data_IF_280679471010
#
_entry.id   IF_280679471010
#
_cell.length_a   1.000
_cell.length_b   1.000
_cell.length_c   1.000
_cell.angle_alpha   90.00
_cell.angle_beta   90.00
_cell.angle_gamma   90.00
#
_symmetry.space_group_name_H-M   'P 1'
#
loop_
_entity.id
_entity.type
_entity.pdbx_description
1 polymer ?
#
# COMPACT_ATOMS: atom_id res chain seq x y z
N UNK A 1 -2.69 -34.72 -12.78
CA UNK A 1 -1.79 -33.55 -12.76
C UNK A 1 -2.08 -32.66 -12.09
N UNK A 2 -3.47 -31.93 -11.34
CA UNK A 2 -3.91 -30.93 -10.40
C UNK A 2 -3.26 -31.29 -9.04
N UNK A 3 -2.83 -32.15 -8.29
CA UNK A 3 -1.95 -32.09 -7.36
C UNK A 3 -0.81 -31.33 -7.37
N UNK A 4 0.23 -32.06 -8.28
CA UNK A 4 1.28 -31.35 -8.84
C UNK A 4 1.35 -29.81 -9.29
N UNK A 5 0.05 -29.48 -9.62
CA UNK A 5 0.13 -28.00 -9.99
C UNK A 5 -0.38 -27.12 -8.96
N UNK A 6 -0.70 -27.61 -7.86
CA UNK A 6 -1.24 -26.84 -6.41
C UNK A 6 -0.16 -26.93 -5.81
N UNK A 7 1.19 -27.87 -6.09
CA UNK A 7 2.31 -28.11 -4.94
C UNK A 7 3.49 -26.87 -6.16
N UNK A 8 3.32 -26.64 -7.17
CA UNK A 8 4.12 -25.60 -7.93
C UNK A 8 3.67 -24.38 -7.75
N UNK A 9 2.46 -23.86 -7.52
CA UNK A 9 1.77 -22.79 -7.24
C UNK A 9 2.05 -22.92 -5.95
N UNK A 10 1.80 -23.30 -4.58
CA UNK A 10 2.20 -23.88 -3.42
C UNK A 10 3.81 -23.02 -3.14
N UNK A 11 4.30 -23.64 -3.56
CA UNK A 11 5.67 -23.10 -4.19
C UNK A 11 6.40 -21.90 -3.93
N UNK A 12 6.08 -21.84 -5.81
CA UNK A 12 5.78 -20.17 -6.23
C UNK A 12 5.20 -18.96 -5.43
N UNK A 13 4.21 -19.25 -4.25
CA UNK A 13 3.85 -18.27 -3.64
C UNK A 13 4.56 -18.10 -2.03
N UNK A 14 5.56 -18.89 -2.26
CA UNK A 14 6.13 -19.13 -0.49
C UNK A 14 7.29 -18.73 -1.03
N UNK A 15 7.63 -18.68 -2.21
CA UNK A 15 8.92 -18.10 -2.57
C UNK A 15 8.86 -16.35 -2.83
N UNK A 16 7.89 -16.01 -3.14
CA UNK A 16 7.55 -14.37 -3.20
C UNK A 16 6.65 -14.24 -1.72
N UNK A 17 6.41 -15.10 -1.18
CA UNK A 17 6.18 -14.29 0.54
C UNK A 17 7.75 -14.03 1.24
N UNK A 18 8.05 -15.32 1.23
CA UNK A 18 9.87 -15.31 1.62
C UNK A 18 10.54 -14.15 1.37
N UNK A 19 10.04 -13.80 0.06
CA UNK A 19 11.35 -12.51 -0.64
C UNK A 19 10.58 -11.31 0.29
N UNK A 20 9.22 -11.36 0.30
CA UNK A 20 8.16 -9.56 0.91
C UNK A 20 8.52 -10.33 2.33
N UNK A 21 8.57 -11.25 2.83
CA UNK A 21 8.72 -10.86 4.89
C UNK A 21 10.03 -10.73 4.71
N UNK A 22 11.31 -10.80 3.92
CA UNK A 22 12.56 -10.44 4.01
C UNK A 22 12.66 -8.84 4.28
N UNK A 23 12.28 -8.15 3.27
CA UNK A 23 12.09 -6.94 2.99
C UNK A 23 10.97 -5.85 4.47
N UNK A 24 10.29 -6.69 4.60
CA UNK A 24 9.64 -6.32 5.89
C UNK A 24 10.33 -6.52 6.92
N UNK A 25 10.93 -7.64 7.53
CA UNK A 25 11.77 -8.15 8.41
C UNK A 25 12.58 -7.13 8.33
N UNK A 26 13.31 -6.71 7.03
CA UNK A 26 14.72 -5.73 7.57
C UNK A 26 14.47 -4.34 7.68
N UNK A 27 13.32 -3.53 7.29
CA UNK A 27 12.53 -2.49 7.77
C UNK A 27 12.72 -2.46 9.39
N UNK A 28 12.23 -3.37 9.86
CA UNK A 28 11.78 -3.36 11.28
C UNK A 28 12.92 -3.73 12.04
N UNK A 29 14.58 -4.36 11.37
CA UNK A 29 15.13 -4.25 12.34
C UNK A 29 15.69 -3.48 11.94
N UNK A 30 16.00 -2.43 10.66
CA UNK A 30 16.82 -1.05 10.52
C UNK A 30 16.04 -0.11 11.72
N UNK A 31 14.34 -0.02 11.45
CA UNK A 31 13.67 0.80 12.92
C UNK A 31 13.85 0.68 14.24
N UNK A 32 14.16 -0.50 14.07
CA UNK A 32 14.77 -1.58 15.73
C UNK A 32 16.47 -0.84 16.32
N UNK A 33 16.95 -0.84 15.35
CA UNK A 33 18.68 -0.66 15.16
C UNK A 33 18.32 1.01 15.44
N UNK A 34 17.85 1.93 14.91
CA UNK A 34 18.06 2.97 14.96
C UNK A 34 17.06 3.73 16.45
N UNK A 35 16.23 3.32 16.33
CA UNK A 35 15.87 3.17 18.01
C UNK A 35 16.40 2.98 19.20
N UNK A 36 16.99 1.91 18.79
CA UNK A 36 17.96 1.56 19.90
C UNK A 36 19.37 2.55 19.97
N UNK A 37 19.48 2.93 19.18
CA UNK A 37 20.83 3.91 18.90
C UNK A 37 20.47 5.38 19.84
N UNK A 38 19.39 5.67 19.29
CA UNK A 38 19.25 6.98 19.56
C UNK A 38 18.45 7.21 21.05
N UNK A 39 17.41 6.07 21.86
CA UNK A 39 17.39 5.77 23.01
C UNK A 39 17.92 5.63 24.12
N UNK A 40 19.64 5.40 23.89
CA UNK A 40 20.65 5.19 24.97
C UNK A 40 21.47 6.24 25.05
N UNK A 41 20.66 7.76 25.90
CA UNK A 41 21.11 8.29 26.89
C UNK A 41 20.89 7.79 28.33
N UNK A 42 19.94 7.39 28.60
CA UNK A 42 19.75 6.26 29.41
C UNK A 42 20.54 4.45 29.82
N UNK A 43 21.58 4.07 30.77
CA UNK A 43 22.06 3.22 30.58
C UNK A 43 23.16 2.20 29.92
N UNK A 44 24.43 2.82 29.59
CA UNK A 44 25.61 2.54 29.49
C UNK A 44 25.66 1.53 31.09
N UNK A 45 24.92 1.36 32.01
CA UNK A 45 25.21 1.18 33.54
C UNK A 45 24.40 -0.40 33.54
N UNK A 46 25.32 -1.54 33.89
CA UNK A 46 25.31 -2.40 34.25
C UNK A 46 24.82 -3.45 33.32
N UNK A 47 25.21 -4.50 32.91
CA UNK A 47 25.23 -6.06 32.33
C UNK A 47 26.48 -6.91 32.15
N UNK A 48 26.89 -8.20 32.40
CA UNK A 48 27.51 -8.61 32.28
C UNK A 48 28.72 -8.89 31.04
N UNK A 49 29.76 -9.24 31.10
CA UNK A 49 30.98 -8.96 30.19
C UNK A 49 30.80 -9.48 28.37
N UNK A 50 29.77 -10.68 28.67
CA UNK A 50 30.13 -11.19 27.46
C UNK A 50 28.62 -11.85 26.69
N UNK A 51 27.56 -11.63 27.23
CA UNK A 51 26.25 -12.06 27.56
C UNK A 51 25.08 -10.96 27.47
N UNK A 52 24.27 -10.88 26.87
CA UNK A 52 22.87 -9.72 26.38
C UNK A 52 21.92 -10.78 27.56
N UNK A 53 20.93 -9.40 27.56
CA UNK A 53 19.77 -9.96 28.62
C UNK A 53 19.21 -11.09 27.83
N UNK A 54 19.36 -11.90 26.97
CA UNK A 54 18.54 -12.56 26.24
C UNK A 54 19.45 -14.27 26.37
N UNK A 55 21.03 -14.07 26.83
CA UNK A 55 21.96 -14.96 26.45
C UNK A 55 22.89 -15.21 25.58
N UNK A 56 22.75 -13.76 24.45
CA UNK A 56 23.29 -14.18 23.25
C UNK A 56 24.51 -13.55 22.99
N UNK A 57 25.80 -14.04 22.57
CA UNK A 57 27.06 -13.70 22.79
C UNK A 57 26.62 -12.13 22.01
N UNK A 58 27.35 -10.88 23.08
CA UNK A 58 27.26 -9.39 22.84
C UNK A 58 28.29 -9.32 21.93
N UNK A 59 29.06 -9.66 21.83
CA UNK A 59 30.12 -9.56 20.53
C UNK A 59 29.50 -9.76 18.85
N UNK A 60 28.91 -11.03 18.98
CA UNK A 60 28.47 -11.23 17.61
C UNK A 60 27.16 -10.52 17.03
N UNK A 61 26.00 -10.36 18.21
CA UNK A 61 24.86 -9.44 18.02
C UNK A 61 25.66 -8.17 17.94
N UNK A 62 26.35 -7.03 18.62
CA UNK A 62 26.96 -5.98 18.06
C UNK A 62 27.33 -5.82 16.39
N UNK A 63 27.76 -6.70 16.37
CA UNK A 63 28.83 -6.70 15.15
C UNK A 63 27.46 -7.20 13.80
N UNK A 64 26.40 -7.85 13.86
CA UNK A 64 25.58 -8.10 13.39
C UNK A 64 24.94 -6.50 12.62
N UNK A 65 24.45 -6.17 14.38
CA UNK A 65 23.44 -4.05 14.37
C UNK A 65 24.54 -2.89 13.19
N UNK A 66 25.80 -3.52 13.76
CA UNK A 66 26.85 -2.74 12.76
C UNK A 66 27.16 -3.07 11.02
N UNK A 67 26.78 -4.55 10.54
CA UNK A 67 26.92 -4.77 9.49
C UNK A 67 25.56 -3.92 9.01
N UNK A 68 24.45 -4.19 9.35
CA UNK A 68 22.92 -4.21 9.16
C UNK A 68 23.15 -2.27 9.09
N UNK A 69 23.84 -2.00 10.07
CA UNK A 69 23.42 -0.68 10.00
C UNK A 69 24.50 0.30 8.65
N UNK A 70 25.42 -0.35 8.58
CA UNK A 70 26.19 0.08 7.02
C UNK A 70 25.81 -0.25 5.82
N UNK A 71 24.92 -1.47 5.79
CA UNK A 71 24.21 -1.57 4.81
C UNK A 71 22.71 -0.34 4.33
N UNK A 72 22.38 -0.28 5.48
CA UNK A 72 20.98 0.78 5.74
C UNK A 72 21.71 1.98 4.67
N UNK A 73 22.85 2.44 5.81
CA UNK A 73 23.01 4.13 4.75
C UNK A 73 23.99 3.58 3.67
N UNK A 74 24.48 2.88 3.88
CA UNK A 74 25.17 2.04 2.00
C UNK A 74 23.38 2.17 0.92
N UNK A 75 22.76 1.98 1.63
CA UNK A 75 21.50 2.02 0.48
C UNK A 75 20.81 3.40 0.63
N UNK A 76 21.01 4.75 1.55
CA UNK A 76 20.28 5.45 1.51
C UNK A 76 21.32 6.35 1.01
N UNK A 77 22.90 6.24 0.37
CA UNK A 77 23.59 6.99 0.09
C UNK A 77 23.78 6.41 -1.46
N UNK A 78 22.97 5.33 -1.75
CA UNK A 78 23.10 5.12 -2.92
C UNK A 78 21.66 6.09 -3.66
N UNK A 79 20.45 6.12 -3.05
CA UNK A 79 19.48 6.80 -3.29
C UNK A 79 19.79 8.77 -3.27
N UNK A 80 20.40 8.62 -1.95
CA UNK A 80 20.59 10.17 -2.09
C UNK A 80 21.00 10.14 -4.06
N UNK A 81 22.67 9.73 -4.09
CA UNK A 81 23.77 9.91 -5.50
C UNK A 81 22.38 9.53 -6.66
N UNK A 82 21.67 8.73 -6.77
CA UNK A 82 20.98 8.25 -7.63
C UNK A 82 19.80 9.73 -8.27
N UNK A 83 19.30 10.22 -6.87
CA UNK A 83 18.50 11.39 -7.45
C UNK A 83 19.14 12.73 -7.11
N UNK A 84 19.99 13.15 -7.10
CA UNK A 84 21.19 13.88 -7.50
C UNK A 84 21.00 14.06 -8.82
N UNK A 85 21.62 12.68 -9.34
CA UNK A 85 21.73 12.80 -10.89
C UNK A 85 20.55 12.88 -11.67
N UNK A 86 19.45 12.77 -11.31
CA UNK A 86 17.80 12.94 -11.77
C UNK A 86 17.67 14.37 -11.55
N UNK A 87 17.97 15.30 -10.62
CA UNK A 87 17.77 16.65 -10.20
C UNK A 87 16.90 16.75 -9.23
N UNK A 88 15.85 15.88 -8.61
CA UNK A 88 15.11 15.61 -7.70
C UNK A 88 15.53 15.35 -6.47
N UNK A 89 16.51 16.10 -5.97
CA UNK A 89 16.88 16.55 -4.40
C UNK A 89 15.73 17.10 -3.80
N UNK A 90 15.67 18.33 -4.32
CA UNK A 90 15.13 19.32 -3.66
C UNK A 90 13.26 18.89 -2.98
N UNK A 91 12.96 18.08 -3.63
CA UNK A 91 11.64 17.78 -3.58
C UNK A 91 11.39 16.54 -2.59
N UNK A 92 12.23 15.65 -2.14
CA UNK A 92 12.46 14.50 -1.69
C UNK A 92 13.09 14.42 -0.31
N UNK A 93 11.71 14.13 0.70
CA UNK A 93 12.00 13.96 1.97
C UNK A 93 12.46 12.63 2.64
N UNK A 94 13.72 12.64 3.02
CA UNK A 94 13.77 11.38 3.91
C UNK A 94 12.63 10.55 4.58
N UNK A 95 12.20 9.42 4.04
CA UNK A 95 11.24 8.81 4.93
C UNK A 95 10.08 8.65 3.58
N UNK A 96 10.08 8.88 2.93
CA UNK A 96 9.70 8.92 1.83
C UNK A 96 9.90 7.84 0.48
N UNK A 97 11.06 6.81 0.86
CA UNK A 97 11.20 5.75 0.13
C UNK A 97 10.52 4.61 0.19
N UNK A 98 10.74 3.80 -0.71
CA UNK A 98 9.79 2.50 -0.33
C UNK A 98 10.68 1.36 0.64
N UNK A 99 12.11 1.46 -0.13
CA UNK A 99 13.38 0.60 0.89
C UNK A 99 12.84 -0.52 0.09
N UNK A 100 12.38 -0.99 -1.06
CA UNK A 100 12.29 -2.36 -2.07
C UNK A 100 13.47 -2.71 -2.48
N UNK A 101 14.73 -2.30 -1.76
CA UNK A 101 15.68 -2.63 -2.53
C UNK A 101 16.38 -4.13 -2.29
N UNK A 102 17.12 -5.07 -3.21
CA UNK A 102 17.47 -6.33 -2.59
C UNK A 102 18.98 -6.14 -3.16
N UNK A 103 19.38 -7.41 -2.50
CA UNK A 103 20.96 -7.30 -2.54
C UNK A 103 21.23 -8.59 -3.77
N UNK A 104 22.31 -8.43 -4.59
CA UNK A 104 22.48 -9.02 -6.18
C UNK A 104 22.35 -10.48 -5.50
N UNK A 105 23.13 -11.14 -4.06
CA UNK A 105 22.84 -12.39 -3.92
C UNK A 105 21.43 -13.01 -3.33
N UNK A 106 20.47 -12.39 -2.81
CA UNK A 106 18.92 -12.47 -2.65
C UNK A 106 18.41 -12.57 -4.24
N UNK A 107 18.79 -11.57 -5.21
CA UNK A 107 18.05 -11.58 -6.73
C UNK A 107 18.84 -13.05 -7.16
N UNK A 108 19.75 -12.97 -7.10
CA UNK A 108 20.02 -14.56 -7.81
C UNK A 108 19.41 -15.85 -6.78
N UNK A 109 18.99 -15.95 -5.94
CA UNK A 109 18.74 -17.28 -4.72
C UNK A 109 17.21 -17.64 -5.70
N UNK A 110 16.84 -15.93 -5.65
CA UNK A 110 15.21 -15.70 -6.03
C UNK A 110 14.93 -16.21 -7.23
N UNK A 111 15.75 -15.94 -8.09
CA UNK A 111 15.89 -16.23 -9.96
C UNK A 111 16.32 -17.61 -9.93
N UNK A 112 16.86 -18.61 -9.22
CA UNK A 112 17.19 -19.81 -9.24
C UNK A 112 15.94 -20.49 -9.10
N UNK A 113 15.45 -20.17 -7.53
CA UNK A 113 14.01 -20.99 -7.45
C UNK A 113 13.36 -21.08 -8.23
N UNK A 114 12.64 -19.59 -8.82
CA UNK A 114 11.71 -19.15 -9.62
C UNK A 114 11.92 -20.57 -11.06
N UNK A 115 13.41 -20.40 -11.50
CA UNK A 115 13.47 -20.99 -12.93
C UNK A 115 13.33 -22.30 -12.48
N UNK A 116 14.21 -23.03 -11.36
CA UNK A 116 13.69 -24.26 -10.73
C UNK A 116 11.92 -25.11 -10.89
N UNK A 117 11.18 -23.97 -10.36
CA UNK A 117 9.85 -24.24 -9.93
C UNK A 117 9.01 -24.41 -11.96
N UNK A 118 9.82 -23.36 -12.48
CA UNK A 118 9.03 -23.32 -14.16
C UNK A 118 9.89 -24.39 -14.94
N UNK A 119 11.12 -25.00 -14.66
CA UNK A 119 11.74 -26.31 -15.30
C UNK A 119 10.48 -27.32 -14.19
N UNK A 120 10.34 -27.23 -13.57
CA UNK A 120 9.45 -28.86 -13.21
C UNK A 120 7.75 -28.04 -13.77
N UNK A 121 7.34 -26.70 -13.65
CA UNK A 121 6.06 -26.63 -14.19
C UNK A 121 5.86 -26.77 -16.09
N UNK A 122 7.42 -26.86 -16.50
CA UNK A 122 6.93 -27.32 -18.08
C UNK A 122 6.75 -29.21 -18.29
N UNK A 123 6.58 -29.41 -17.60
CA UNK A 123 7.17 -31.01 -17.24
C UNK A 123 6.01 -31.77 -16.78
N UNK A 124 4.50 -31.05 -16.24
CA UNK A 124 3.35 -31.13 -15.78
C UNK A 124 2.72 -32.05 -17.18
N UNK A 125 2.85 -31.90 -17.85
CA UNK A 125 2.12 -32.65 -19.12
C UNK A 125 2.61 -33.61 -20.11
N UNK A 126 4.03 -33.08 -19.60
CA UNK A 126 4.42 -34.10 -20.57
C UNK A 126 4.08 -36.08 -20.63
N UNK A 127 3.41 -36.13 -19.56
CA UNK A 127 2.51 -37.73 -19.84
C UNK A 127 1.10 -37.81 -20.43
N UNK A 128 0.63 -36.50 -20.62
CA UNK A 128 -0.58 -36.12 -21.12
C UNK A 128 -0.76 -36.56 -22.65
N UNK A 129 -2.18 -37.36 -23.61
CA UNK A 129 -2.23 -37.34 -24.68
C UNK A 129 -2.37 -35.56 -25.66
N UNK A 130 -1.86 -35.41 -26.37
CA UNK A 130 -1.58 -34.31 -27.42
C UNK A 130 -2.52 -33.71 -27.34
N UNK A 131 -4.03 -34.32 -27.51
CA UNK A 131 -5.60 -33.65 -27.62
C UNK A 131 -6.04 -32.76 -26.03
N UNK A 132 -5.00 -33.27 -25.23
CA UNK A 132 -5.48 -32.48 -23.63
C UNK A 132 -4.44 -32.02 -23.23
N UNK A 133 -3.34 -31.46 -23.47
CA UNK A 133 -1.77 -30.89 -23.03
C UNK A 133 -2.10 -29.23 -22.88
N UNK A 134 -3.17 -28.63 -23.32
CA UNK A 134 -2.84 -27.95 -23.76
C UNK A 134 -4.31 -26.99 -23.67
N UNK A 135 -4.94 -25.56 -23.59
CA UNK A 135 -6.14 -25.42 -23.38
C UNK A 135 -6.89 -24.70 -24.99
N UNK A 136 -5.73 -24.91 -25.48
CA UNK A 136 -6.70 -24.91 -27.24
C UNK A 136 -7.21 -26.15 -27.58
N UNK A 137 -6.28 -27.29 -27.31
CA UNK A 137 -6.70 -28.53 -27.80
C UNK A 137 -7.74 -29.36 -27.08
N UNK A 138 -7.72 -28.77 -25.60
CA UNK A 138 -9.04 -29.03 -24.94
C UNK A 138 -10.08 -28.06 -25.66
N UNK A 139 -10.12 -27.36 -25.49
CA UNK A 139 -10.72 -26.34 -26.26
C UNK A 139 -11.82 -26.56 -27.26
N UNK A 140 -10.72 -26.83 -28.44
CA UNK A 140 -11.24 -27.19 -29.79
C UNK A 140 -12.18 -28.97 -30.00
N UNK A 141 -11.68 -29.32 -28.73
CA UNK A 141 -13.12 -30.67 -28.48
C UNK A 141 -13.86 -30.51 -28.28
N UNK A 142 -14.20 -29.03 -26.98
CA UNK A 142 -15.58 -29.01 -26.37
C UNK A 142 -16.35 -28.11 -27.24
N UNK A 143 -15.27 -27.02 -28.39
CA UNK A 143 -16.02 -26.49 -29.43
C UNK A 143 -16.84 -27.37 -30.57
N UNK A 144 -15.97 -28.60 -30.69
CA UNK A 144 -16.52 -29.66 -31.55
C UNK A 144 -17.62 -29.96 -30.96
N UNK A 145 -17.49 -30.78 -29.57
CA UNK A 145 -18.96 -31.49 -29.63
C UNK A 145 -20.10 -30.58 -29.22
N UNK A 146 -19.38 -28.63 -29.17
CA UNK A 146 -20.78 -27.96 -29.02
C UNK A 146 -21.41 -27.71 -30.46
N UNK A 147 -20.87 -27.55 -31.42
CA UNK A 147 -21.29 -27.38 -32.39
C UNK A 147 -22.02 -28.78 -33.44
N UNK A 148 -21.52 -29.86 -33.16
CA UNK A 148 -22.24 -31.11 -33.60
C UNK A 148 -23.65 -31.65 -32.98
N UNK A 149 -23.06 -31.58 -30.87
CA UNK A 149 -23.95 -32.20 -30.85
C UNK A 149 -24.25 -31.32 -29.81
N UNK A 150 -24.98 -30.02 -29.92
CA UNK A 150 -25.44 -29.06 -29.02
C UNK A 150 -26.26 -29.85 -27.96
N UNK A 151 -27.55 -30.61 -28.35
CA UNK A 151 -28.41 -31.05 -27.18
C UNK A 151 -27.50 -31.67 -26.09
N UNK A 152 -26.62 -32.93 -26.66
CA UNK A 152 -26.02 -33.72 -25.84
C UNK A 152 -24.92 -32.70 -24.69
N UNK A 153 -23.94 -31.95 -25.28
CA UNK A 153 -23.20 -30.72 -24.60
C UNK A 153 -24.34 -30.23 -23.71
N UNK A 154 -25.56 -29.46 -24.09
CA UNK A 154 -26.33 -28.60 -23.09
C UNK A 154 -26.74 -29.52 -21.84
N UNK A 155 -27.71 -30.92 -22.12
CA UNK A 155 -27.93 -31.85 -21.17
C UNK A 155 -26.61 -32.78 -20.43
N UNK A 156 -25.39 -32.29 -21.00
CA UNK A 156 -24.59 -32.47 -20.24
C UNK A 156 -24.20 -31.67 -18.99
N UNK A 157 -24.35 -30.62 -19.32
CA UNK A 157 -23.97 -29.27 -18.30
C UNK A 157 -22.61 -28.81 -18.38
N UNK A 158 -22.18 -29.04 -19.87
CA UNK A 158 -20.55 -28.78 -19.78
C UNK A 158 -19.92 -27.46 -20.01
N UNK A 159 -21.31 -26.59 -20.32
CA UNK A 159 -20.60 -24.83 -20.17
C UNK A 159 -20.16 -24.69 -18.26
N UNK A 160 -21.06 -25.50 -18.02
CA UNK A 160 -21.02 -25.14 -16.27
C UNK A 160 -19.45 -26.27 -15.62
N UNK A 161 -19.35 -26.88 -16.25
CA UNK A 161 -18.33 -27.69 -15.65
C UNK A 161 -16.64 -27.11 -16.83
N UNK A 162 -16.53 -26.38 -18.14
CA UNK A 162 -15.52 -26.01 -18.71
C UNK A 162 -14.88 -25.30 -17.46
N UNK A 163 -15.06 -24.19 -16.60
CA UNK A 163 -14.24 -23.25 -15.92
C UNK A 163 -13.74 -23.93 -14.62
N UNK A 164 -14.47 -25.55 -14.15
CA UNK A 164 -13.50 -26.67 -13.51
C UNK A 164 -12.65 -27.10 -14.12
N UNK A 165 -12.67 -27.59 -15.20
CA UNK A 165 -11.38 -28.20 -16.35
C UNK A 165 -10.15 -27.07 -17.12
N UNK A 166 -10.25 -25.60 -16.76
CA UNK A 166 -9.56 -24.77 -17.39
C UNK A 166 -8.86 -24.29 -16.15
N UNK A 167 -9.15 -24.47 -14.96
CA UNK A 167 -8.88 -23.82 -13.88
C UNK A 167 -7.36 -24.23 -13.54
N UNK A 168 -7.07 -25.61 -13.36
CA UNK A 168 -5.72 -25.84 -13.09
C UNK A 168 -4.70 -25.36 -14.47
N UNK A 169 -5.03 -25.66 -15.65
CA UNK A 169 -4.09 -24.80 -16.90
C UNK A 169 -3.76 -23.46 -16.39
N UNK A 170 -5.27 -22.60 -16.39
CA UNK A 170 -4.93 -21.45 -16.28
C UNK A 170 -3.74 -21.08 -14.91
N UNK A 171 -4.12 -21.84 -13.62
CA UNK A 171 -3.05 -21.56 -12.55
C UNK A 171 -1.55 -21.93 -12.73
N UNK A 172 -1.47 -22.82 -13.91
CA UNK A 172 -0.04 -22.86 -14.20
C UNK A 172 0.47 -21.97 -15.41
N UNK A 173 -0.41 -21.49 -15.96
CA UNK A 173 0.22 -20.24 -16.71
C UNK A 173 0.44 -18.52 -15.63
N UNK A 174 -0.45 -18.85 -14.43
CA UNK A 174 -0.49 -17.43 -13.75
C UNK A 174 0.65 -18.00 -12.72
N UNK A 175 1.48 -18.79 -12.59
CA UNK A 175 2.26 -19.07 -11.56
C UNK A 175 3.22 -17.94 -11.26
N UNK A 176 3.90 -17.24 -12.15
CA UNK A 176 4.36 -15.64 -12.35
C UNK A 176 3.75 -14.97 -12.44
N UNK A 177 2.59 -14.78 -12.77
CA UNK A 177 1.86 -13.59 -12.51
C UNK A 177 1.55 -12.87 -10.91
N UNK A 178 2.72 -11.74 -11.07
CA UNK A 178 2.69 -10.61 -9.96
C UNK A 178 2.13 -9.67 -10.42
N UNK A 179 0.91 -8.89 -10.35
CA UNK A 179 0.86 -7.63 -11.00
C UNK A 179 1.46 -6.39 -9.75
N UNK A 180 2.22 -6.58 -9.06
CA UNK A 180 2.94 -5.49 -8.01
C UNK A 180 4.32 -5.40 -8.92
N UNK A 181 4.57 -6.34 -9.83
CA UNK A 181 6.06 -5.77 -10.50
C UNK A 181 6.02 -5.33 -11.99
N UNK A 182 7.21 -4.15 -12.52
CA UNK A 182 6.79 -3.18 -13.19
C UNK A 182 7.01 -3.65 -14.56
N UNK A 183 7.36 -4.94 -14.82
CA UNK A 183 7.41 -5.45 -16.23
C UNK A 183 5.81 -6.97 -15.96
N UNK A 184 5.01 -6.75 -15.31
CA UNK A 184 3.82 -7.21 -15.24
C UNK A 184 3.13 -7.37 -16.85
N UNK A 185 3.06 -8.48 -17.20
CA UNK A 185 1.77 -8.68 -18.22
C UNK A 185 0.25 -8.47 -17.70
N UNK A 186 -0.51 -7.85 -18.35
CA UNK A 186 -1.92 -7.64 -18.22
C UNK A 186 -2.38 -9.20 -18.48
N UNK A 187 -2.81 -9.78 -17.35
CA UNK A 187 -3.66 -11.66 -17.64
C UNK A 187 -4.65 -11.48 -19.02
N UNK A 188 -5.18 -10.15 -19.14
CA UNK A 188 -5.96 -10.27 -20.23
C UNK A 188 -5.69 -10.72 -22.34
N UNK A 189 -3.83 -10.30 -21.74
CA UNK A 189 -3.23 -10.28 -22.74
C UNK A 189 -2.55 -11.55 -23.37
N UNK A 190 -2.66 -12.29 -22.03
CA UNK A 190 -2.51 -13.92 -21.59
C UNK A 190 -2.96 -14.70 -22.76
N UNK A 191 -1.87 -15.79 -23.57
CA UNK A 191 -2.55 -17.10 -23.97
C UNK A 191 -4.03 -17.53 -24.12
N UNK A 192 -4.24 -17.64 -22.68
CA UNK A 192 -5.40 -18.58 -21.92
C UNK A 192 -6.01 -17.47 -22.17
N UNK A 193 -6.26 -16.21 -21.88
CA UNK A 193 -7.30 -15.26 -21.98
C UNK A 193 -7.89 -15.22 -23.54
N UNK A 194 -6.98 -15.01 -24.26
CA UNK A 194 -7.22 -15.11 -25.74
C UNK A 194 -7.82 -16.26 -26.43
N UNK A 195 -7.10 -17.56 -25.71
CA UNK A 195 -7.72 -18.77 -25.81
C UNK A 195 -9.41 -18.97 -25.96
N UNK A 196 -9.70 -18.09 -24.94
CA UNK A 196 -10.94 -18.61 -24.21
C UNK A 196 -11.96 -17.07 -24.68
N UNK A 197 -11.46 -15.89 -25.07
CA UNK A 197 -12.35 -14.92 -25.47
C UNK A 197 -13.49 -15.28 -26.52
N UNK A 198 -13.29 -16.16 -27.17
CA UNK A 198 -14.96 -16.11 -27.87
C UNK A 198 -15.56 -17.35 -27.92
N UNK A 199 -14.80 -17.83 -26.78
CA UNK A 199 -15.53 -19.22 -26.56
C UNK A 199 -17.17 -19.64 -26.24
N UNK A 200 -17.61 -19.96 -26.92
CA UNK A 200 -19.59 -19.88 -26.98
C UNK A 200 -20.36 -18.58 -27.53
N UNK A 201 -18.90 -17.92 -28.30
CA UNK A 201 -19.63 -16.73 -28.98
C UNK A 201 -19.96 -17.00 -30.74
N UNK A 202 -20.99 -17.62 -30.71
CA UNK A 202 -21.32 -17.73 -32.20
C UNK A 202 -22.31 -17.03 -32.72
N UNK A 203 -22.46 -16.48 -34.46
CA UNK A 203 -23.06 -15.33 -34.87
C UNK A 203 -24.40 -15.74 -34.95
N UNK A 204 -24.88 -17.07 -34.51
CA UNK A 204 -26.44 -17.55 -34.53
C UNK A 204 -26.81 -16.75 -32.89
N UNK A 205 -28.26 -17.06 -33.25
CA UNK A 205 -28.95 -16.35 -32.40
C UNK A 205 -28.62 -16.73 -30.70
N UNK A 206 -28.25 -15.97 -29.50
CA UNK A 206 -27.61 -16.01 -28.39
C UNK A 206 -28.87 -16.95 -27.63
N UNK A 207 -28.71 -17.87 -27.33
CA UNK A 207 -29.76 -18.76 -26.69
C UNK A 207 -29.70 -17.58 -25.35
N UNK A 208 -30.71 -17.36 -24.66
CA UNK A 208 -31.10 -16.51 -23.31
C UNK A 208 -29.93 -17.73 -22.22
N UNK A 209 -29.09 -16.95 -21.31
CA UNK A 209 -28.89 -17.97 -20.38
C UNK A 209 -27.64 -19.20 -20.93
N UNK A 210 -27.18 -18.73 -21.64
CA UNK A 210 -25.70 -19.69 -22.25
C UNK A 210 -24.60 -19.14 -21.16
N UNK A 211 -24.39 -20.53 -20.40
CA UNK A 211 -23.73 -20.55 -19.46
C UNK A 211 -22.26 -20.19 -20.01
N UNK A 212 -21.96 -20.54 -20.96
CA UNK A 212 -20.54 -20.61 -21.37
C UNK A 212 -20.40 -18.64 -21.66
N UNK A 213 -21.30 -18.17 -21.84
CA UNK A 213 -21.05 -16.83 -22.06
C UNK A 213 -20.32 -16.38 -20.51
N UNK A 214 -20.61 -16.58 -19.40
CA UNK A 214 -19.93 -16.65 -18.26
C UNK A 214 -19.25 -17.49 -17.96
N UNK A 215 -18.07 -17.54 -18.70
CA UNK A 215 -16.48 -19.27 -18.96
C UNK A 215 -15.87 -18.11 -18.34
N UNK A 216 -15.50 -16.88 -19.40
CA UNK A 216 -14.11 -15.85 -18.42
C UNK A 216 -14.90 -15.21 -17.30
N UNK A 217 -15.78 -14.94 -17.30
CA UNK A 217 -16.33 -14.20 -15.80
C UNK A 217 -15.63 -14.82 -14.86
N UNK A 218 -16.23 -16.59 -14.74
CA UNK A 218 -15.94 -17.54 -13.57
C UNK A 218 -15.03 -17.86 -13.57
N UNK A 219 -13.86 -17.99 -14.19
CA UNK A 219 -12.24 -18.25 -14.39
C UNK A 219 -11.93 -16.79 -13.20
N UNK A 220 -12.07 -15.38 -14.04
CA UNK A 220 -11.55 -14.70 -13.23
C UNK A 220 -12.55 -14.56 -11.44
N UNK A 221 -13.61 -15.05 -11.34
CA UNK A 221 -13.95 -15.28 -9.91
C UNK A 221 -12.91 -16.27 -8.96
N UNK A 222 -12.55 -16.98 -9.81
CA UNK A 222 -12.43 -18.40 -9.39
C UNK A 222 -10.87 -18.41 -9.43
N UNK A 223 -10.03 -18.10 -9.96
CA UNK A 223 -8.54 -18.38 -10.19
C UNK A 223 -8.12 -16.84 -9.97
N UNK A 224 -8.05 -15.82 -10.56
CA UNK A 224 -7.73 -14.61 -10.63
C UNK A 224 -7.76 -13.79 -9.14
N UNK A 225 -9.34 -13.67 -8.32
CA UNK A 225 -9.81 -13.45 -7.32
C UNK A 225 -8.67 -13.75 -6.02
N UNK A 226 -8.67 -15.30 -5.99
CA UNK A 226 -8.27 -15.65 -5.09
C UNK A 226 -6.21 -16.25 -4.84
N UNK A 227 -5.77 -15.71 -6.23
CA UNK A 227 -4.43 -15.09 -6.88
C UNK A 227 -4.03 -13.96 -6.04
N UNK A 228 -4.85 -13.02 -6.31
CA UNK A 228 -4.97 -11.34 -5.74
C UNK A 228 -4.96 -11.55 -4.32
N UNK A 229 -5.69 -12.69 -3.77
CA UNK A 229 -6.21 -12.72 -2.38
C UNK A 229 -4.55 -13.16 -1.56
N UNK A 230 -4.28 -14.01 -1.70
CA UNK A 230 -3.18 -14.52 -1.76
C UNK A 230 -1.81 -13.64 -2.08
N UNK A 231 -1.61 -12.86 -2.77
CA UNK A 231 -1.00 -11.55 -3.19
C UNK A 231 -1.19 -10.46 -2.21
N UNK A 232 -1.99 -10.42 -1.91
CA UNK A 232 -2.71 -9.06 -0.92
C UNK A 232 -2.38 -9.31 0.78
N UNK A 233 -2.13 -10.88 1.26
CA UNK A 233 -1.98 -11.10 2.55
C UNK A 233 -0.49 -11.26 2.29
N UNK A 234 0.60 -12.10 1.70
CA UNK A 234 1.73 -12.41 1.65
C UNK A 234 2.69 -11.65 0.98
N UNK A 235 2.02 -10.78 0.22
CA UNK A 235 3.30 -10.37 -0.71
C UNK A 235 3.41 -9.04 -0.89
N UNK A 236 1.96 -8.49 -0.97
CA UNK A 236 1.69 -6.69 -1.43
C UNK A 236 2.56 -6.12 0.04
N UNK A 237 3.23 -5.17 0.11
CA UNK A 237 3.60 -3.99 0.37
C UNK A 237 2.98 -2.59 0.95
N UNK A 238 2.28 -1.83 2.07
CA UNK A 238 1.51 -1.38 2.39
C UNK A 238 2.39 0.33 2.44
N UNK A 239 3.49 -0.07 2.58
CA UNK A 239 4.56 1.34 2.41
C UNK A 239 5.53 1.37 1.20
N UNK A 240 4.96 0.20 0.40
CA UNK A 240 5.54 0.44 -1.24
C UNK A 240 4.45 1.31 -2.09
N UNK A 241 4.60 2.80 -2.35
CA UNK A 241 3.74 3.60 -3.20
C UNK A 241 2.93 2.70 -4.46
N UNK A 242 4.80 2.35 -4.83
CA UNK A 242 4.51 1.74 -6.39
C UNK A 242 3.55 0.31 -6.47
N UNK A 243 3.92 -0.49 -5.51
CA UNK A 243 2.99 -1.67 -5.19
C UNK A 243 1.43 -1.17 -4.87
N UNK A 244 1.41 -0.68 -4.10
CA UNK A 244 -0.32 -0.20 -3.87
C UNK A 244 -0.90 0.61 -4.81
N UNK A 245 -0.25 1.33 -6.02
CA UNK A 245 -0.55 2.14 -6.45
C UNK A 245 -1.30 0.87 -7.65
N UNK A 246 -0.51 -0.01 -8.14
CA UNK A 246 -0.62 -1.13 -8.97
C UNK A 246 -1.47 -2.04 -8.61
N UNK A 247 -1.59 -2.20 -7.20
CA UNK A 247 -2.72 -2.85 -6.73
C UNK A 247 -4.06 -2.58 -6.61
N UNK A 248 -4.50 -1.19 -6.24
CA UNK A 248 -5.10 -0.37 -6.65
C UNK A 248 -5.81 -0.48 -7.86
N UNK A 249 -5.19 -0.66 -8.82
CA UNK A 249 -5.33 -0.41 -10.20
C UNK A 249 -6.26 -1.49 -11.00
N UNK A 250 -5.57 -2.64 -10.29
CA UNK A 250 -5.77 -3.89 -10.72
C UNK A 250 -7.35 -4.18 -10.44
N UNK A 251 -7.22 -3.85 -9.03
CA UNK A 251 -8.76 -4.54 -8.43
C UNK A 251 -10.14 -3.30 -9.08
N UNK A 252 -9.23 -2.14 -9.53
CA UNK A 252 -10.20 -1.07 -9.94
C UNK A 252 -10.53 -1.65 -11.18
N UNK A 253 -9.63 -1.99 -12.19
CA UNK A 253 -10.07 -2.55 -13.86
C UNK A 253 -11.13 -3.58 -13.31
N UNK A 254 -10.88 -4.59 -12.57
CA UNK A 254 -11.92 -6.01 -12.21
C UNK A 254 -12.89 -5.35 -11.59
N UNK A 255 -12.91 -4.53 -11.12
CA UNK A 255 -14.40 -3.60 -10.48
C UNK A 255 -15.09 -3.46 -12.20
N UNK A 256 -14.45 -2.81 -12.65
CA UNK A 256 -14.83 -1.98 -13.72
C UNK A 256 -15.39 -3.12 -14.74
N UNK A 257 -14.35 -3.99 -14.86
CA UNK A 257 -14.52 -5.16 -16.49
C UNK A 257 -15.24 -6.04 -16.05
N UNK A 258 -15.37 -6.70 -14.85
CA UNK A 258 -16.02 -7.98 -14.83
C UNK A 258 -16.83 -7.81 -13.18
N UNK A 259 -17.68 -6.41 -13.36
CA UNK A 259 -18.86 -6.51 -12.60
C UNK A 259 -20.17 -7.56 -12.00
N UNK A 260 -20.19 -8.39 -13.13
CA UNK A 260 -21.21 -9.53 -12.61
C UNK A 260 -20.57 -10.82 -11.98
N UNK A 261 -19.13 -10.67 -11.42
CA UNK A 261 -18.60 -11.27 -10.41
C UNK A 261 -17.89 -11.09 -9.76
N UNK A 262 -17.22 -9.83 -9.75
CA UNK A 262 -16.67 -8.50 -8.76
C UNK A 262 -17.46 -7.47 -8.50
N UNK A 263 -18.22 -8.14 -7.13
CA UNK A 263 -19.18 -7.14 -6.49
C UNK A 263 -19.17 -7.65 -4.75
N UNK A 264 -19.97 -6.60 -4.37
CA UNK A 264 -19.69 -7.06 -2.71
C UNK A 264 -20.46 -7.57 -2.22
N UNK A 265 -21.84 -8.84 -2.83
CA UNK A 265 -21.52 -10.27 -2.58
C UNK A 265 -21.23 -11.20 -2.90
N UNK A 266 -19.92 -11.18 -3.95
CA UNK A 266 -19.22 -12.33 -4.30
C UNK A 266 -18.06 -12.80 -2.98
N UNK A 267 -18.41 -14.06 -2.71
CA UNK A 267 -17.34 -14.63 -1.34
C UNK A 267 -15.73 -14.04 -1.81
N UNK A 268 -15.32 -14.42 -2.67
CA UNK A 268 -13.72 -14.16 -3.65
C UNK A 268 -13.26 -12.35 -3.38
N UNK A 269 -13.87 -12.07 -3.75
CA UNK A 269 -14.61 -10.38 -3.36
C UNK A 269 -14.01 -9.93 -2.43
N UNK A 270 -15.03 -10.69 -1.27
CA UNK A 270 -15.08 -10.34 0.33
C UNK A 270 -13.75 -10.85 0.65
N UNK A 271 -13.03 -12.01 0.40
CA UNK A 271 -12.03 -12.66 0.76
C UNK A 271 -11.00 -11.80 0.49
N UNK A 272 -10.98 -11.32 -1.06
CA UNK A 272 -9.93 -10.60 -1.38
C UNK A 272 -9.76 -8.92 -0.66
N UNK A 273 -10.63 -8.39 -0.03
CA UNK A 273 -11.38 -7.04 0.59
C UNK A 273 -10.51 -7.10 1.73
N UNK A 274 -11.37 -8.21 2.51
CA UNK A 274 -10.61 -8.94 3.63
C UNK A 274 -9.37 -9.06 4.14
N UNK A 275 -8.52 -10.03 3.12
CA UNK A 275 -7.23 -9.90 2.91
C UNK A 275 -6.56 -8.80 3.11
N UNK A 276 -6.99 -7.75 2.28
CA UNK A 276 -5.95 -6.25 1.97
C UNK A 276 -6.00 -5.28 3.59
N UNK A 277 -7.94 -5.76 4.23
CA UNK A 277 -8.34 -4.72 5.61
C UNK A 277 -7.18 -5.52 6.70
N UNK A 278 -6.84 -6.79 6.32
CA UNK A 278 -6.56 -7.88 7.60
C UNK A 278 -4.67 -6.96 7.30
N UNK A 279 -4.09 -6.67 6.17
CA UNK A 279 -2.66 -6.62 5.71
C UNK A 279 -2.84 -5.33 6.20
N UNK A 280 -3.51 -4.17 6.29
CA UNK A 280 -3.45 -2.87 6.42
C UNK A 280 -3.39 -2.84 8.12
N UNK A 281 -4.41 -3.37 8.60
CA UNK A 281 -4.28 -3.41 10.34
C UNK A 281 -2.82 -4.14 10.83
N UNK A 282 -2.38 -5.54 10.30
CA UNK A 282 -1.14 -5.62 11.09
C UNK A 282 -0.05 -4.71 10.48
N UNK A 283 -0.03 -3.35 9.81
CA UNK A 283 1.25 -2.89 9.18
C UNK A 283 0.65 -1.53 10.24
N UNK A 284 -0.09 -1.65 10.49
CA UNK A 284 -0.18 -0.10 11.61
C UNK A 284 -0.17 -1.09 12.79
N UNK A 285 0.04 -1.95 13.44
CA UNK A 285 -0.16 -2.72 14.55
C UNK A 285 2.08 -2.95 15.18
N UNK A 286 2.45 -3.28 13.89
CA UNK A 286 3.53 -4.33 13.65
C UNK A 286 4.65 -2.99 13.31
N UNK A 287 4.27 -2.48 12.24
CA UNK A 287 5.31 -1.67 11.37
C UNK A 287 5.50 -0.65 11.52
N UNK A 288 4.46 0.38 12.09
CA UNK A 288 4.25 1.94 12.17
C UNK A 288 5.04 1.70 13.86
N UNK A 289 6.02 2.91 13.43
CA UNK A 289 7.14 3.65 14.86
C UNK A 289 6.72 4.95 14.64
N UNK A 290 6.56 5.47 15.59
CA UNK A 290 6.72 7.34 15.96
C UNK A 290 7.61 7.27 17.05
N UNK A 291 9.14 7.98 16.98
CA UNK A 291 10.00 8.05 18.37
C UNK A 291 9.55 9.29 19.17
N UNK A 292 9.62 8.97 20.54
CA UNK A 292 9.22 10.12 20.94
C UNK A 292 10.52 10.52 21.98
N UNK A 293 10.70 11.93 21.63
CA UNK A 293 12.08 12.79 22.15
C UNK A 293 11.32 13.81 22.95
N UNK A 294 11.91 14.48 23.74
CA UNK A 294 11.85 15.40 24.15
C UNK A 294 12.40 16.81 23.48
N UNK A 295 11.40 17.68 23.44
CA UNK A 295 11.70 19.08 22.61
C UNK A 295 13.22 19.92 22.00
N UNK A 296 14.12 19.60 23.49
CA UNK A 296 15.48 20.09 23.40
C UNK A 296 16.62 19.03 22.79
N UNK A 297 15.94 17.59 22.10
CA UNK A 297 16.68 16.83 21.32
C UNK A 297 16.54 17.09 20.27
N UNK A 298 15.49 17.62 20.05
CA UNK A 298 14.68 18.20 18.43
C UNK A 298 15.02 19.03 17.90
N UNK A 299 15.40 20.26 18.91
CA UNK A 299 16.14 21.72 18.17
C UNK A 299 17.63 21.15 17.78
N UNK A 300 18.02 20.59 17.86
CA UNK A 300 19.16 20.30 16.74
C UNK A 300 18.47 19.67 15.71
N UNK A 301 18.72 20.12 14.72
CA UNK A 301 18.41 19.59 13.00
C UNK A 301 19.22 18.92 12.52
N UNK A 302 20.13 18.82 12.98
CA UNK A 302 21.53 17.69 12.37
C UNK A 302 21.62 16.56 13.39
N UNK A 303 20.86 16.49 14.38
CA UNK A 303 21.12 15.27 15.62
C UNK A 303 20.36 14.09 14.80
N UNK A 304 21.11 12.76 15.19
CA UNK A 304 20.72 11.41 15.02
C UNK A 304 19.26 11.47 15.11
N UNK A 305 18.64 11.52 16.36
CA UNK A 305 17.37 11.89 17.03
C UNK A 305 16.40 12.48 16.43
N UNK A 306 16.50 13.92 15.83
CA UNK A 306 16.04 14.21 14.97
C UNK A 306 15.45 13.85 13.94
N UNK A 307 16.80 13.39 12.77
CA UNK A 307 16.63 12.90 11.22
C UNK A 307 15.62 11.71 11.45
N UNK A 308 15.91 10.72 12.25
CA UNK A 308 15.36 9.59 12.73
C UNK A 308 13.89 9.89 12.66
N UNK A 309 13.37 10.85 13.70
CA UNK A 309 11.91 11.47 13.96
C UNK A 309 11.58 11.60 12.52
N UNK A 310 12.20 12.51 11.86
CA UNK A 310 11.67 13.06 10.25
C UNK A 310 11.10 12.24 9.49
N UNK A 311 12.28 11.26 9.37
CA UNK A 311 11.82 9.93 8.72
C UNK A 311 10.66 9.33 8.86
N UNK A 312 10.70 8.25 10.40
CA UNK A 312 8.96 7.90 10.69
C UNK A 312 7.96 8.76 10.44
N UNK A 313 8.23 9.94 10.61
CA UNK A 313 7.14 11.33 10.43
C UNK A 313 6.91 10.85 8.61
N UNK A 314 7.43 11.11 7.61
CA UNK A 314 7.58 11.10 6.62
C UNK A 314 7.14 9.72 5.48
N UNK A 315 8.07 8.74 6.57
CA UNK A 315 7.05 7.20 6.15
C UNK A 315 5.58 7.12 6.89
N UNK A 316 5.81 7.76 7.83
CA UNK A 316 3.79 7.92 7.92
C UNK A 316 2.98 8.28 7.44
N UNK A 317 3.31 9.56 6.81
CA UNK A 317 2.06 10.55 5.98
C UNK A 317 2.19 9.56 4.52
N UNK A 318 3.63 9.04 4.20
CA UNK A 318 3.43 8.12 2.88
C UNK A 318 2.50 6.92 3.00
N UNK A 319 2.14 6.11 3.98
CA UNK A 319 1.77 5.19 4.29
C UNK A 319 0.17 5.59 4.36
N UNK A 320 0.02 6.84 4.99
CA UNK A 320 -1.48 7.59 5.08
C UNK A 320 -1.75 7.94 3.43
N UNK A 321 -1.26 7.99 2.41
CA UNK A 321 -1.15 8.30 1.36
C UNK A 321 -1.88 6.92 0.55
N UNK A 322 -0.51 6.25 0.76
CA UNK A 322 -1.06 4.50 0.61
C UNK A 322 -2.08 4.18 0.73
N UNK A 323 -2.61 4.23 1.82
CA UNK A 323 -4.02 3.56 2.33
C UNK A 323 -4.94 4.26 1.43
N UNK A 324 -5.36 5.49 1.42
CA UNK A 324 -6.08 6.92 1.10
C UNK A 324 -6.10 6.38 -0.37
N UNK A 325 -5.17 5.69 -1.47
CA UNK A 325 -5.41 5.03 -2.70
C UNK A 325 -6.59 4.47 -3.11
N UNK A 326 -7.07 3.93 -1.69
CA UNK A 326 -8.14 2.67 -1.81
C UNK A 326 -9.49 3.19 -1.75
N UNK A 327 -9.37 4.85 -2.01
CA UNK A 327 -10.56 5.69 -1.84
C UNK A 327 -11.27 5.17 -3.16
N UNK A 328 -12.63 5.02 -3.16
CA UNK A 328 -13.80 4.49 -3.88
C UNK A 328 -14.16 2.79 -4.15
N UNK A 329 -12.89 1.91 -3.47
CA UNK A 329 -12.83 0.74 -3.81
C UNK A 329 -13.48 0.21 -1.69
N UNK A 330 -12.55 0.76 -1.47
CA UNK A 330 -12.87 0.27 0.05
C UNK A 330 -14.47 1.33 0.66
N UNK A 331 -15.13 0.82 1.48
CA UNK A 331 -15.84 2.12 2.43
C UNK A 331 -15.22 3.25 3.10
N UNK A 332 -15.74 3.99 2.88
CA UNK A 332 -15.24 5.45 3.98
C UNK A 332 -15.16 5.67 4.70
N UNK A 333 -16.01 4.71 6.02
CA UNK A 333 -15.75 4.27 6.98
C UNK A 333 -14.83 3.62 7.68
N UNK A 334 -14.66 2.55 6.93
CA UNK A 334 -13.62 1.86 7.07
C UNK A 334 -11.93 2.02 6.66
N UNK A 335 -12.24 2.93 5.67
CA UNK A 335 -10.89 3.60 5.63
C UNK A 335 -10.41 4.90 6.17
N UNK A 336 -11.63 5.42 6.40
CA UNK A 336 -10.97 6.39 7.70
C UNK A 336 -10.32 6.27 9.22
N UNK A 337 -11.15 5.09 9.53
CA UNK A 337 -10.77 4.32 10.72
C UNK A 337 -9.20 3.60 10.50
N UNK A 338 -9.13 3.25 9.34
CA UNK A 338 -7.54 2.90 9.34
C UNK A 338 -6.83 4.34 9.09
N UNK A 339 -7.15 4.84 8.25
CA UNK A 339 -6.15 6.25 7.81
C UNK A 339 -6.09 7.42 9.24
N UNK A 340 -7.41 7.76 9.66
CA UNK A 340 -7.81 8.52 10.51
C UNK A 340 -7.16 8.10 11.72
N UNK A 341 -8.19 7.49 12.01
CA UNK A 341 -7.82 6.92 13.64
C UNK A 341 -6.91 6.51 13.97
N UNK A 342 -6.85 5.14 12.87
CA UNK A 342 -5.30 3.74 13.23
C UNK A 342 -3.96 4.85 12.86
N UNK A 343 -3.47 5.41 12.46
CA UNK A 343 -2.52 6.32 11.68
C UNK A 343 -2.14 7.61 12.43
N UNK A 344 -3.00 8.62 11.72
CA UNK A 344 -3.14 9.95 12.10
C UNK A 344 -3.04 10.47 13.08
N UNK A 345 -4.45 9.80 13.97
CA UNK A 345 -4.84 10.25 15.44
C UNK A 345 -3.85 9.50 15.93
N UNK A 346 -3.22 8.29 15.86
CA UNK A 346 -2.34 7.78 17.14
C UNK A 346 -1.07 7.74 16.76
N UNK A 347 -0.72 8.38 15.52
CA UNK A 347 1.15 8.37 15.02
C UNK A 347 1.53 9.76 15.20
N UNK A 348 0.58 9.90 13.89
CA UNK A 348 0.88 11.50 13.22
C UNK A 348 0.64 12.68 14.36
N UNK A 349 -0.30 12.90 14.78
CA UNK A 349 -0.48 14.06 15.73
C UNK A 349 -0.05 13.72 16.70
N UNK A 350 0.79 12.91 17.16
CA UNK A 350 1.78 12.98 17.84
C UNK A 350 3.06 13.15 18.04
N UNK A 351 3.62 13.13 16.73
CA UNK A 351 4.47 13.76 16.04
C UNK A 351 4.51 15.30 15.69
N UNK A 352 3.46 15.83 15.57
CA UNK A 352 3.11 17.06 15.50
C UNK A 352 3.18 18.10 16.82
N UNK A 353 2.67 17.42 17.51
CA UNK A 353 3.09 18.12 19.44
C UNK A 353 4.25 17.81 19.33
N UNK A 354 5.08 17.37 18.78
CA UNK A 354 6.66 17.64 19.88
C UNK A 354 7.51 18.28 18.22
N UNK A 355 7.31 19.14 17.20
CA UNK A 355 7.83 19.33 16.19
C UNK A 355 7.57 21.45 16.55
N UNK A 356 8.33 21.58 16.01
CA UNK A 356 8.81 23.12 16.27
C UNK A 356 7.56 23.89 15.63
N UNK A 357 6.89 25.23 16.35
CA UNK A 357 5.55 25.91 15.51
C UNK A 357 6.17 26.75 14.59
N UNK A 358 5.82 26.58 13.35
CA UNK A 358 6.45 27.42 12.20
C UNK A 358 6.47 26.74 11.17
N UNK A 359 6.82 27.47 9.89
CA UNK A 359 6.58 27.12 7.87
C UNK A 359 6.86 25.32 8.43
N UNK A 360 7.72 24.50 9.10
CA UNK A 360 7.59 23.18 8.75
C UNK A 360 6.62 22.67 9.38
N UNK A 361 6.14 22.95 10.53
CA UNK A 361 4.51 22.00 10.50
C UNK A 361 3.45 22.59 9.73
N UNK A 362 3.31 23.93 9.06
CA UNK A 362 2.59 24.11 7.98
C UNK A 362 2.71 23.49 7.11
N UNK A 363 3.81 22.81 6.55
CA UNK A 363 4.04 22.30 5.20
C UNK A 363 4.05 20.59 5.38
N UNK A 364 3.87 20.19 6.93
CA UNK A 364 4.06 18.94 7.43
C UNK A 364 2.09 18.72 7.15
N UNK A 365 1.38 19.81 7.62
CA UNK A 365 0.02 19.83 7.65
C UNK A 365 -0.90 19.94 6.31
N UNK A 366 0.62 20.60 5.26
CA UNK A 366 -0.33 20.55 4.04
C UNK A 366 -0.23 19.35 3.80
N UNK A 367 1.10 18.45 2.98
CA UNK A 367 1.07 17.50 3.03
C UNK A 367 0.40 16.20 3.14
N UNK A 368 -0.06 16.10 4.55
CA UNK A 368 -0.96 15.30 5.32
C UNK A 368 -2.66 15.45 4.56
N UNK A 369 -3.04 17.10 4.33
CA UNK A 369 -4.19 17.30 3.71
C UNK A 369 -4.17 17.09 2.27
N UNK A 370 -3.22 16.55 1.99
CA UNK A 370 -2.84 16.84 0.59
C UNK A 370 -3.26 15.36 -0.16
N UNK A 371 -2.75 14.35 0.65
CA UNK A 371 -3.35 12.67 0.87
C UNK A 371 -4.89 12.89 1.31
N UNK A 372 -5.54 13.23 1.66
CA UNK A 372 -6.94 13.12 1.75
C UNK A 372 -7.88 13.24 0.32
N UNK A 373 -8.68 12.08 0.19
CA UNK A 373 -9.54 12.20 -0.86
C UNK A 373 -10.44 13.34 -1.15
N UNK A 374 -10.47 14.64 -2.08
CA UNK A 374 -11.05 15.60 -2.24
C UNK A 374 -12.71 15.46 -1.52
N UNK A 375 -13.27 14.32 -2.15
CA UNK A 375 -14.74 14.24 -2.26
C UNK A 375 -15.40 13.57 -1.15
N UNK A 376 -14.24 13.47 0.19
CA UNK A 376 -14.59 13.45 1.60
C UNK A 376 -15.15 14.69 1.55
N UNK A 377 -15.32 16.12 1.65
CA UNK A 377 -15.10 17.17 1.64
C UNK A 377 -16.19 17.70 0.96
N UNK A 378 -16.58 17.60 -0.36
CA UNK A 378 -17.84 17.99 -1.08
C UNK A 378 -18.75 18.01 -0.93
N UNK A 379 -19.48 17.41 -0.27
CA UNK A 379 -20.68 16.91 0.25
C UNK A 379 -21.27 17.06 1.78
N UNK A 380 -20.07 17.87 1.97
CA UNK A 380 -20.60 17.99 3.81
C UNK A 380 -21.17 19.33 3.98
N UNK A 381 -22.42 19.09 4.50
CA UNK A 381 -23.67 20.26 4.89
C UNK A 381 -23.25 20.78 6.21
N UNK A 382 -23.18 21.96 6.55
CA UNK A 382 -22.65 23.05 7.95
C UNK A 382 -21.24 23.52 7.85
N UNK A 383 -20.90 23.56 8.83
CA UNK A 383 -19.56 24.42 9.15
C UNK A 383 -18.61 23.55 9.75
N UNK A 384 -19.38 22.15 9.93
CA UNK A 384 -18.21 21.25 10.47
C UNK A 384 -17.41 20.11 9.18
N UNK A 385 -16.14 19.69 9.75
CA UNK A 385 -15.72 18.40 9.25
C UNK A 385 -16.02 17.24 9.21
N UNK A 386 -15.37 16.13 9.03
CA UNK A 386 -15.38 14.52 9.17
C UNK A 386 -14.92 14.50 10.64
N UNK A 387 -15.98 13.73 11.71
CA UNK A 387 -15.65 13.83 13.06
C UNK A 387 -14.15 13.32 13.18
N UNK A 388 -13.57 12.59 12.45
CA UNK A 388 -12.40 11.88 12.77
C UNK A 388 -11.05 12.79 12.73
N UNK A 389 -11.56 14.23 11.83
CA UNK A 389 -10.12 15.17 11.92
C UNK A 389 -10.43 15.93 12.92
N UNK A 390 -11.20 16.11 14.26
CA UNK A 390 -11.37 17.03 15.35
C UNK A 390 -9.93 16.91 15.85
N UNK A 391 -9.19 16.25 16.10
CA UNK A 391 -7.75 16.11 16.89
C UNK A 391 -7.09 16.64 16.34
N UNK A 392 -6.91 16.80 14.48
CA UNK A 392 -5.88 17.60 13.74
C UNK A 392 -6.96 19.29 13.58
N UNK A 393 -7.95 19.37 13.47
CA UNK A 393 -8.73 20.76 13.81
C UNK A 393 -7.95 21.19 14.81
N UNK A 394 -8.11 20.60 16.01
CA UNK A 394 -7.83 21.67 17.26
C UNK A 394 -5.91 21.92 17.11
N UNK A 395 -5.48 20.71 16.62
CA UNK A 395 -3.94 21.03 16.64
C UNK A 395 -3.92 22.40 15.43
N UNK A 396 -4.40 22.48 14.66
CA UNK A 396 -4.13 23.26 13.88
C UNK A 396 -4.68 24.64 14.28
N UNK A 397 -5.76 24.63 14.69
CA UNK A 397 -6.60 25.77 16.00
C UNK A 397 -5.24 26.09 17.09
N UNK A 398 -4.18 25.18 17.49
CA UNK A 398 -3.22 25.29 18.65
C UNK A 398 -1.91 26.14 17.71
N UNK A 399 -1.73 25.55 16.80
CA UNK A 399 -0.81 25.82 15.91
C UNK A 399 -1.15 27.48 15.66
N UNK A 400 -1.84 27.98 14.87
CA UNK A 400 -1.81 29.47 15.01
C UNK A 400 -1.77 30.36 15.82
N UNK A 401 -2.36 29.85 17.04
CA UNK A 401 -2.82 29.78 18.45
C UNK A 401 -1.42 30.17 19.00
N UNK A 402 -0.22 29.41 18.67
CA UNK A 402 1.12 29.56 19.40
C UNK A 402 1.95 30.28 18.36
N UNK A 403 1.55 30.50 16.98
CA UNK A 403 2.38 31.40 15.95
C UNK A 403 2.08 32.89 16.79
N UNK A 404 1.24 33.13 16.73
CA UNK A 404 0.23 34.55 17.33
C UNK A 404 1.35 35.04 18.89
N UNK A 405 1.17 34.13 19.38
CA UNK A 405 1.82 34.40 20.87
C UNK A 405 3.14 34.74 21.07
N UNK A 406 3.67 33.67 20.19
CA UNK A 406 5.43 33.96 19.73
C UNK A 406 5.90 34.94 18.91
N UNK A 407 4.94 35.73 18.24
CA UNK A 407 5.06 37.21 17.59
C UNK A 407 5.05 38.14 18.17
N UNK A 408 4.37 38.17 19.60
CA UNK A 408 3.80 39.17 20.49
C UNK A 408 4.94 39.53 21.02
N UNK A 409 5.76 41.20 20.82
CA UNK A 409 7.05 41.84 20.97
C UNK A 409 8.07 41.82 20.36
N UNK A 410 7.96 40.56 18.91
CA UNK A 410 8.56 40.45 17.90
C UNK A 410 8.60 41.92 17.21
N UNK A 411 9.78 41.58 16.03
CA UNK A 411 9.68 42.71 15.09
C UNK A 411 8.70 42.71 14.40
N UNK A 412 8.84 43.88 13.63
CA UNK A 412 7.25 44.45 12.80
C UNK A 412 7.35 42.58 11.37
N UNK A 413 8.70 42.23 11.39
CA UNK A 413 8.57 41.23 10.01
C UNK A 413 8.22 40.29 10.55
N UNK A 414 8.49 40.17 11.38
CA UNK A 414 8.52 38.91 12.14
C UNK A 414 6.50 38.29 12.70
N UNK A 415 5.95 39.53 13.03
CA UNK A 415 4.57 40.18 12.99
C UNK A 415 4.12 39.43 11.62
N UNK A 416 4.98 40.11 11.01
CA UNK A 416 3.95 40.02 9.72
C UNK A 416 4.22 38.58 8.79
N UNK A 417 4.65 37.78 9.11
CA UNK A 417 5.54 36.26 8.77
C UNK A 417 4.46 35.92 9.39
N UNK A 418 4.27 35.94 10.61
CA UNK A 418 3.34 35.47 11.76
C UNK A 418 1.47 35.25 11.17
N UNK A 419 1.46 36.52 10.81
CA UNK A 419 0.04 36.93 10.04
C UNK A 419 -0.39 35.56 8.76
N UNK A 420 1.04 35.93 8.06
CA UNK A 420 0.84 35.25 6.77
C UNK A 420 0.64 33.36 7.23
N UNK A 421 1.48 33.16 8.27
CA UNK A 421 1.05 31.39 8.57
C UNK A 421 -0.04 31.26 8.94
N UNK A 422 -0.48 32.14 10.06
CA UNK A 422 -2.10 32.13 10.11
C UNK A 422 -3.15 32.03 9.76
N UNK A 423 -2.85 32.64 8.20
CA UNK A 423 -3.33 32.82 6.87
C UNK A 423 -3.38 31.84 6.24
N UNK A 424 -2.34 30.99 6.47
CA UNK A 424 -2.51 29.22 5.67
C UNK A 424 -2.47 28.55 6.38
N UNK A 425 -2.77 28.86 7.76
CA UNK A 425 -3.66 27.37 8.56
C UNK A 425 -4.97 27.78 8.36
N UNK A 426 -5.75 28.84 8.63
CA UNK A 426 -7.07 29.22 7.99
C UNK A 426 -7.62 28.65 6.64
N UNK A 427 -6.53 28.39 5.51
CA UNK A 427 -7.05 28.05 4.41
C UNK A 427 -6.31 26.17 4.48
N UNK A 428 -5.92 26.05 5.69
CA UNK A 428 -5.82 24.64 5.76
C UNK A 428 -7.01 23.85 6.21
N UNK A 429 -7.52 24.58 6.96
CA UNK A 429 -8.93 23.93 7.91
C UNK A 429 -10.03 24.30 7.07
N UNK A 430 -9.61 25.25 5.59
CA UNK A 430 -10.97 25.68 5.22
C UNK A 430 -10.83 23.92 4.19
N UNK A 431 -9.75 23.65 3.78
CA UNK A 431 -9.47 22.82 2.71
C UNK A 431 -10.03 21.44 3.22
N UNK A 432 -9.94 21.22 4.52
CA UNK A 432 -10.58 19.81 4.93
C UNK A 432 -12.22 20.23 5.41
N UNK A 433 -12.86 21.59 5.09
CA UNK A 433 -14.15 21.89 5.26
C UNK A 433 -14.42 22.47 6.98
N UNK A 434 -13.37 22.33 7.43
CA UNK A 434 -13.68 22.68 9.54
C UNK A 434 -13.97 24.31 9.25
N UNK A 435 -14.94 24.35 8.35
CA UNK A 435 -15.15 26.09 8.46
C UNK A 435 -15.25 26.59 9.82
N UNK A 436 -16.58 25.87 10.81
CA UNK A 436 -16.05 26.60 12.39
C UNK A 436 -15.01 26.93 13.31
N UNK A 437 -13.74 25.98 12.61
CA UNK A 437 -12.60 26.44 13.84
C UNK A 437 -11.73 27.36 12.24
N UNK A 438 -12.21 27.46 11.42
CA UNK A 438 -11.43 28.20 10.68
C UNK A 438 -12.23 29.50 10.91
N UNK A 439 -13.04 30.05 10.93
CA UNK A 439 -14.04 31.17 11.25
C UNK A 439 -13.42 31.66 12.58
N UNK A 440 -13.33 30.65 13.66
CA UNK A 440 -12.71 30.86 14.99
C UNK A 440 -11.60 31.99 14.76
N UNK A 441 -10.54 31.04 14.41
CA UNK A 441 -9.49 31.14 14.14
C UNK A 441 -9.02 32.70 13.41
N UNK A 442 -9.86 32.97 12.40
CA UNK A 442 -9.99 34.51 11.95
C UNK A 442 -10.45 34.97 12.40
N UNK A 443 -11.78 35.06 13.35
CA UNK A 443 -11.97 35.76 14.48
C UNK A 443 -11.16 36.82 15.30
N UNK A 444 -10.25 35.09 15.83
CA UNK A 444 -9.62 35.53 17.48
C UNK A 444 -8.10 36.19 16.77
N UNK A 445 -7.80 35.63 15.59
CA UNK A 445 -6.48 36.83 14.98
C UNK A 445 -6.67 37.50 13.95
N UNK A 446 -8.27 38.32 14.10
CA UNK A 446 -8.60 40.01 13.05
C UNK A 446 -7.70 39.59 11.73
N UNK A 447 -8.29 38.07 11.00
CA UNK A 447 -8.03 37.70 9.92
C UNK A 447 -9.49 38.40 8.80
N UNK A 448 -9.45 39.20 8.36
CA UNK A 448 -11.02 39.82 7.41
C UNK A 448 -10.88 38.69 6.03
N UNK A 449 -9.69 38.55 5.61
CA UNK A 449 -9.87 38.24 4.14
C UNK A 449 -10.55 36.71 4.22
N UNK A 450 -10.93 36.10 5.14
CA UNK A 450 -12.15 34.59 5.19
C UNK A 450 -13.11 35.04 4.96
N UNK A 451 -13.79 36.13 4.98
CA UNK A 451 -15.36 35.68 4.46
C UNK A 451 -15.21 35.28 2.96
N UNK A 452 -14.00 35.88 2.23
CA UNK A 452 -14.26 36.38 0.91
C UNK A 452 -14.41 34.85 0.27
N UNK A 453 -13.33 33.74 1.36
CA UNK A 453 -12.46 32.85 0.86
C UNK A 453 -14.05 31.48 1.21
N UNK A 454 -14.92 32.06 2.00
CA UNK A 454 -15.84 31.08 1.55
C UNK A 454 -17.52 31.28 0.83
N UNK A 455 -17.48 32.20 0.32
CA UNK A 455 -18.56 32.82 -0.81
C UNK A 455 -18.35 32.55 -2.11
N UNK A 456 -16.84 32.44 -2.25
CA UNK A 456 -16.05 32.45 -3.88
C UNK A 456 -16.21 30.27 -4.31
N UNK A 457 -17.49 29.86 -4.27
CA UNK A 457 -17.76 28.61 -4.73
C UNK A 457 -19.22 28.84 -5.39
#
# INVERSE_FOLDING_TARGET
QVPLINELESAMHQLYKQRASRLVQRRQDDIKDESSEFSSHSNKALMAPNLDSFGRDRVIYQEQVKRRTAEREARRARRRQAREQTGKMADHLEGLSSDDEETSTDITNFNLERDRILKESSKVFEDVLESFYSIDCIKSQFEAWRSKYFASYKDAYIGLCLPKLFNPLIRLQLLTWTPLEGKCRDFETMLWFESLLFYGCEEQEQVKDDADISLLPTIVERVVLPKLTVISENIWDPFSTTQTSRMVAIVQKLIDGYSSVVNAENKNTQMLLKALLLRMRRTLDDDVFMPLYPKNILENKNSGPYLFFQRQFWSSVKLLGNFLQWYGILSNKTLQELSIDGLLNRYILMAFQNSEYGEDSIKKAQSVIACFPKQWFTNLTGDKTISQLENFCRYLVHLADTIYRNSIGCSDVEKRNAREHIKQIIKLLASIRALDHAVTVANDHNVKEFKILIEGK
#
